data_IF_243164901273
#
_entry.id   IF_243164901273
#
_cell.length_a   1.000
_cell.length_b   1.000
_cell.length_c   1.000
_cell.angle_alpha   90.00
_cell.angle_beta   90.00
_cell.angle_gamma   90.00
#
_symmetry.space_group_name_H-M   'P 1'
#
loop_
_entity.id
_entity.type
_entity.pdbx_description
1 polymer ?
#
# COMPACT_ATOMS: atom_id res chain seq x y z
N UNK A 1 5.07 -42.48 -5.79
CA UNK A 1 4.89 -40.80 -4.96
C UNK A 1 5.93 -39.97 -5.41
N UNK A 2 5.90 -38.71 -6.09
CA UNK A 2 6.36 -38.29 -7.24
C UNK A 2 7.91 -37.76 -5.88
N UNK A 3 9.01 -37.64 -6.72
CA UNK A 3 9.89 -37.63 -6.10
C UNK A 3 10.33 -36.38 -5.92
N UNK A 4 10.38 -35.80 -4.70
CA UNK A 4 10.20 -34.21 -4.21
C UNK A 4 11.71 -33.49 -4.45
N UNK A 5 12.29 -33.61 -5.71
CA UNK A 5 13.06 -32.78 -6.17
C UNK A 5 13.45 -31.17 -6.81
N UNK A 6 12.06 -30.97 -6.48
CA UNK A 6 11.91 -29.80 -7.15
C UNK A 6 10.52 -29.03 -6.57
N UNK A 7 10.67 -28.90 -5.01
CA UNK A 7 10.06 -27.89 -4.17
C UNK A 7 9.95 -26.55 -3.68
N UNK A 8 9.53 -25.36 -4.64
CA UNK A 8 9.47 -23.97 -3.93
C UNK A 8 9.33 -23.41 -3.24
N UNK A 9 10.19 -22.68 -2.17
CA UNK A 9 10.04 -22.47 -0.79
C UNK A 9 8.76 -22.28 -0.85
N UNK A 10 7.90 -21.87 0.68
CA UNK A 10 6.89 -21.06 1.07
C UNK A 10 6.46 -20.28 0.77
N UNK A 11 5.52 -20.21 -0.08
CA UNK A 11 4.79 -18.92 -0.21
C UNK A 11 5.30 -17.81 -1.72
N UNK A 12 5.99 -19.06 -2.44
CA UNK A 12 6.79 -18.41 -3.42
C UNK A 12 6.03 -20.02 -4.75
N UNK A 13 5.50 -19.17 -5.94
CA UNK A 13 5.02 -20.09 -6.39
C UNK A 13 5.18 -19.36 -7.58
N UNK A 14 5.21 -20.60 -9.50
CA UNK A 14 4.89 -20.11 -10.12
C UNK A 14 4.02 -19.16 -10.94
N UNK A 15 3.91 -18.23 -11.77
CA UNK A 15 2.95 -17.66 -12.59
C UNK A 15 2.52 -19.02 -14.16
N UNK A 16 1.83 -20.06 -14.39
CA UNK A 16 1.57 -20.79 -15.12
C UNK A 16 0.62 -19.52 -16.39
N UNK A 17 1.00 -20.50 -18.08
CA UNK A 17 1.01 -19.32 -19.11
C UNK A 17 -0.65 -18.80 -19.09
N UNK A 18 -1.67 -19.15 -18.69
CA UNK A 18 -2.51 -18.75 -18.68
C UNK A 18 -2.70 -17.39 -17.68
N UNK A 19 -2.02 -17.11 -16.79
CA UNK A 19 -2.50 -16.49 -15.84
C UNK A 19 -0.83 -15.16 -16.18
N UNK A 20 -0.15 -15.68 -16.61
CA UNK A 20 0.97 -14.80 -17.28
C UNK A 20 0.70 -14.10 -18.17
N UNK A 21 -0.32 -14.68 -18.89
CA UNK A 21 -0.51 -13.73 -20.02
C UNK A 21 -1.34 -12.88 -19.82
N UNK A 22 -2.35 -13.19 -18.81
CA UNK A 22 -3.64 -11.86 -19.01
C UNK A 22 -2.55 -11.18 -18.08
N UNK A 23 -2.01 -11.46 -16.86
CA UNK A 23 -0.96 -10.50 -16.20
C UNK A 23 -0.22 -9.62 -17.32
N UNK A 24 0.17 -9.91 -18.12
CA UNK A 24 0.76 -9.08 -19.14
C UNK A 24 0.13 -8.02 -19.87
N UNK A 25 -1.59 -8.46 -20.25
CA UNK A 25 -2.40 -7.78 -20.86
C UNK A 25 -2.55 -6.68 -19.64
N UNK A 26 -2.95 -7.13 -18.30
CA UNK A 26 -3.23 -5.82 -17.64
C UNK A 26 -2.26 -5.17 -17.25
N UNK A 27 -1.09 -5.70 -17.04
CA UNK A 27 0.41 -4.52 -17.09
C UNK A 27 0.24 -3.76 -18.11
N UNK A 28 0.09 -4.35 -19.43
CA UNK A 28 0.11 -3.24 -20.19
C UNK A 28 -1.56 -2.24 -19.86
N UNK A 29 -2.62 -2.68 -20.02
CA UNK A 29 -3.73 -1.22 -19.57
C UNK A 29 -3.21 -0.61 -18.45
N UNK A 30 -2.77 -1.29 -17.16
CA UNK A 30 -2.26 -0.46 -15.84
C UNK A 30 -1.53 0.47 -16.12
N UNK A 31 -0.18 0.43 -17.49
CA UNK A 31 0.83 1.14 -17.62
C UNK A 31 0.55 2.58 -18.62
N UNK A 32 -0.31 1.96 -19.12
CA UNK A 32 -1.12 3.22 -20.15
C UNK A 32 -1.92 4.03 -19.67
N UNK A 33 -2.88 3.56 -18.27
CA UNK A 33 -3.49 4.38 -17.50
C UNK A 33 -2.66 5.28 -16.47
N UNK A 34 -1.36 4.82 -16.28
CA UNK A 34 -0.48 5.97 -15.40
C UNK A 34 -0.08 6.92 -15.96
N UNK A 35 0.53 6.38 -17.65
CA UNK A 35 1.38 7.28 -18.68
C UNK A 35 0.24 8.36 -18.90
N UNK A 36 -1.17 8.40 -18.96
CA UNK A 36 -2.15 8.76 -19.72
C UNK A 36 -2.54 9.89 -18.41
N UNK A 37 -2.49 9.13 -17.54
CA UNK A 37 -2.43 10.27 -16.09
C UNK A 37 -1.23 10.98 -15.95
N UNK A 38 -0.19 11.80 -16.92
CA UNK A 38 0.77 12.17 -16.39
C UNK A 38 2.00 11.85 -15.51
N UNK A 39 1.73 10.07 -15.34
CA UNK A 39 2.85 9.49 -14.13
C UNK A 39 3.99 8.92 -15.86
N UNK A 40 5.20 9.11 -15.26
CA UNK A 40 6.34 8.73 -15.70
C UNK A 40 6.78 7.09 -15.20
N UNK A 41 7.00 6.30 -16.21
CA UNK A 41 7.19 4.88 -16.17
C UNK A 41 8.80 4.69 -15.08
N UNK A 42 9.27 4.10 -13.93
CA UNK A 42 10.48 3.99 -13.70
C UNK A 42 10.56 2.38 -13.93
N UNK A 43 11.56 1.92 -14.08
CA UNK A 43 11.78 0.32 -13.50
C UNK A 43 13.06 0.40 -12.38
N UNK A 44 13.11 0.80 -11.43
CA UNK A 44 14.64 0.48 -10.51
C UNK A 44 14.40 -0.90 -10.29
N UNK A 45 16.01 -1.10 -10.05
CA UNK A 45 16.45 -2.05 -9.78
C UNK A 45 16.09 -3.17 -8.97
N UNK A 46 16.00 -4.58 -8.50
CA UNK A 46 15.73 -5.62 -7.68
C UNK A 46 16.73 -5.34 -6.67
N UNK A 47 17.82 -5.03 -6.74
CA UNK A 47 18.98 -5.06 -5.89
C UNK A 47 19.59 -3.86 -5.81
N UNK A 48 19.84 -3.28 -4.62
CA UNK A 48 20.46 -1.61 -3.97
C UNK A 48 21.36 -2.57 -2.71
N UNK A 49 22.23 -1.64 -2.17
CA UNK A 49 23.12 -1.26 -0.95
C UNK A 49 22.06 -1.50 -0.25
N UNK A 50 21.87 -2.81 1.05
CA UNK A 50 20.92 -3.02 1.88
C UNK A 50 21.01 -1.23 2.67
N UNK A 51 21.96 -0.48 3.23
CA UNK A 51 21.30 0.99 4.02
C UNK A 51 20.71 1.55 3.06
N UNK A 52 20.95 1.54 1.30
CA UNK A 52 19.92 2.39 0.82
C UNK A 52 18.08 2.26 0.99
N UNK A 53 18.35 0.86 0.64
CA UNK A 53 16.91 0.18 0.90
C UNK A 53 16.04 0.47 2.25
N UNK A 54 16.97 0.39 3.27
CA UNK A 54 16.57 0.91 4.58
C UNK A 54 16.09 2.05 5.02
N UNK A 55 17.11 3.20 4.40
CA UNK A 55 17.26 4.68 4.65
C UNK A 55 15.62 5.47 5.23
N UNK A 56 14.55 4.89 4.30
CA UNK A 56 13.58 5.20 3.87
C UNK A 56 12.22 4.61 3.84
N UNK A 57 12.71 3.33 4.19
CA UNK A 57 11.81 2.41 4.82
C UNK A 57 11.41 1.78 6.28
N UNK A 58 10.18 1.44 6.64
CA UNK A 58 9.65 1.48 7.33
C UNK A 58 10.54 0.39 9.10
N UNK A 59 10.60 0.27 9.89
CA UNK A 59 11.53 -1.53 10.59
C UNK A 59 10.59 -2.33 10.36
N UNK A 60 9.44 -2.81 10.14
CA UNK A 60 8.39 -3.71 9.52
C UNK A 60 8.73 -3.98 8.52
N UNK A 61 9.05 -3.13 6.89
CA UNK A 61 9.61 -3.35 5.79
C UNK A 61 11.42 -3.70 6.07
N UNK A 62 12.22 -3.23 6.90
CA UNK A 62 13.47 -3.58 6.72
C UNK A 62 13.39 -4.98 7.35
N UNK A 63 12.58 -5.03 8.24
CA UNK A 63 12.79 -6.86 8.62
C UNK A 63 12.29 -7.98 7.55
N UNK A 64 11.66 -7.50 6.30
CA UNK A 64 11.01 -8.17 5.09
C UNK A 64 12.21 -7.90 4.39
N UNK A 65 13.11 -7.36 4.11
CA UNK A 65 14.54 -6.91 3.10
C UNK A 65 15.01 -8.54 3.34
N UNK A 66 15.10 -9.20 2.27
CA UNK A 66 16.36 -10.61 1.95
C UNK A 66 17.47 -10.20 1.84
N UNK A 67 18.15 -9.70 2.79
CA UNK A 67 19.86 -9.25 2.71
C UNK A 67 21.00 -10.62 2.37
N UNK A 68 21.83 -10.34 1.36
CA UNK A 68 22.96 -11.33 0.51
C UNK A 68 24.02 -10.46 0.91
N UNK A 69 25.47 -10.65 0.56
CA UNK A 69 26.78 -10.23 0.47
C UNK A 69 27.16 -10.40 -0.52
N UNK A 70 27.66 -9.18 -1.47
CA UNK A 70 27.70 -8.96 -2.78
C UNK A 70 29.34 -9.66 -2.73
N UNK A 71 29.88 -10.70 -3.67
CA UNK A 71 30.70 -11.22 -3.43
C UNK A 71 31.84 -10.57 -4.39
N UNK A 72 31.82 -9.57 -5.05
CA UNK A 72 32.84 -8.76 -5.90
C UNK A 72 33.50 -8.03 -4.79
N UNK A 73 32.33 -7.02 -4.16
CA UNK A 73 32.69 -6.19 -3.30
C UNK A 73 32.97 -5.94 -1.24
N UNK A 74 32.00 -7.07 -0.81
CA UNK A 74 32.06 -7.78 -0.20
C UNK A 74 30.55 -6.99 0.84
N UNK A 75 30.00 -6.20 0.17
CA UNK A 75 29.01 -5.15 0.73
C UNK A 75 28.00 -5.55 1.13
N UNK A 76 27.03 -5.35 1.67
CA UNK A 76 25.38 -6.19 2.07
C UNK A 76 24.72 -5.30 1.25
N UNK A 77 24.39 -6.32 0.23
CA UNK A 77 23.08 -5.62 -0.72
C UNK A 77 21.39 -6.08 -0.19
N UNK A 78 20.67 -5.75 -0.66
CA UNK A 78 19.20 -6.13 -0.31
C UNK A 78 18.42 -6.27 -1.67
N UNK A 79 17.49 -7.21 -1.59
CA UNK A 79 16.42 -7.35 -2.43
C UNK A 79 15.49 -6.21 -2.05
N UNK A 80 14.59 -5.35 -2.92
CA UNK A 80 13.61 -4.55 -2.99
C UNK A 80 12.59 -5.67 -2.16
N UNK A 81 12.05 -4.83 -0.73
CA UNK A 81 10.70 -5.56 -0.37
C UNK A 81 9.59 -4.28 -0.57
N UNK A 82 10.02 -3.45 -1.18
CA UNK A 82 8.75 -2.28 -1.45
C UNK A 82 9.70 -1.43 -2.46
N UNK A 83 8.73 -0.99 -3.66
CA UNK A 83 9.38 -0.12 -4.55
C UNK A 83 9.20 1.79 -4.13
N UNK A 84 8.49 1.78 -2.97
CA UNK A 84 8.10 3.63 -2.76
C UNK A 84 9.66 3.60 -2.57
N UNK A 85 10.36 3.08 -1.53
CA UNK A 85 12.04 3.64 -0.81
C UNK A 85 12.65 4.05 -1.85
N UNK A 86 12.50 3.67 -3.06
CA UNK A 86 13.44 3.10 -4.35
C UNK A 86 13.13 4.84 -5.09
N UNK A 87 11.56 4.83 -5.12
CA UNK A 87 11.22 6.03 -5.86
C UNK A 87 11.44 7.25 -5.45
N UNK A 88 11.53 7.27 -3.63
CA UNK A 88 11.96 8.30 -2.76
C UNK A 88 13.90 8.86 -2.93
N UNK A 89 14.44 7.69 -2.88
CA UNK A 89 16.00 7.77 -3.53
C UNK A 89 16.00 8.40 -5.17
N UNK A 90 15.60 7.68 -5.94
CA UNK A 90 15.41 8.44 -7.37
C UNK A 90 15.04 9.72 -7.48
N UNK A 91 14.14 10.36 -6.72
CA UNK A 91 13.78 11.79 -7.03
C UNK A 91 14.96 12.66 -6.27
N UNK A 92 15.58 12.09 -4.83
CA UNK A 92 16.85 12.61 -4.20
C UNK A 92 17.80 12.99 -5.13
N UNK A 93 18.20 11.62 -5.98
CA UNK A 93 19.16 11.62 -6.62
C UNK A 93 19.07 12.59 -7.66
N UNK A 94 17.99 12.56 -8.67
CA UNK A 94 18.12 12.59 -9.95
C UNK A 94 17.55 14.44 -10.02
N UNK A 95 16.63 14.55 -8.74
CA UNK A 95 16.26 15.60 -8.88
C UNK A 95 16.19 16.88 -10.01
N UNK A 96 15.66 16.42 -10.99
CA UNK A 96 14.97 17.46 -12.05
C UNK A 96 13.03 17.51 -11.23
N UNK A 97 13.56 19.25 -10.77
CA UNK A 97 12.60 20.04 -9.85
C UNK A 97 10.82 20.03 -10.58
N UNK A 98 10.82 19.30 -12.12
CA UNK A 98 9.66 19.22 -12.50
C UNK A 98 8.70 18.22 -12.46
N UNK A 99 9.19 17.22 -12.57
CA UNK A 99 8.41 15.77 -12.45
C UNK A 99 8.41 14.88 -11.01
N UNK A 100 7.31 15.07 -10.82
CA UNK A 100 7.12 14.88 -9.30
C UNK A 100 6.19 13.38 -9.48
N UNK A 101 5.93 13.11 -10.53
CA UNK A 101 5.08 11.91 -11.17
C UNK A 101 5.76 11.05 -11.20
N UNK A 102 5.39 9.66 -10.30
CA UNK A 102 6.49 8.37 -10.88
C UNK A 102 5.29 7.46 -10.78
N UNK A 103 5.46 6.26 -11.38
CA UNK A 103 4.79 5.01 -11.61
C UNK A 103 5.53 3.89 -11.71
N UNK A 104 5.40 2.69 -11.41
CA UNK A 104 6.06 1.24 -11.88
C UNK A 104 5.02 0.56 -11.75
N UNK A 105 5.59 -0.59 -12.15
CA UNK A 105 4.77 -2.10 -12.30
C UNK A 105 6.22 -3.23 -11.75
N UNK A 106 6.29 -3.83 -11.13
CA UNK A 106 7.29 -4.52 -10.84
C UNK A 106 7.49 -5.49 -9.33
N UNK A 107 8.28 -6.00 -9.80
CA UNK A 107 8.30 -7.62 -8.88
C UNK A 107 8.97 -7.04 -7.35
N UNK A 108 8.51 -7.25 -6.35
CA UNK A 108 9.04 -7.18 -4.93
C UNK A 108 9.04 -8.48 -4.38
N UNK A 109 10.02 -8.96 -3.36
CA UNK A 109 10.72 -10.09 -2.81
C UNK A 109 10.57 -9.62 -1.36
N UNK A 110 9.77 -10.68 -0.50
CA UNK A 110 9.58 -10.40 1.26
C UNK A 110 10.01 -11.74 1.58
N UNK A 111 10.65 -11.48 2.71
CA UNK A 111 11.61 -12.61 3.44
C UNK A 111 10.76 -13.58 4.70
N UNK A 112 9.75 -12.76 4.56
CA UNK A 112 8.37 -13.52 5.66
C UNK A 112 7.17 -13.09 4.24
N UNK A 113 6.00 -13.83 5.07
CA UNK A 113 4.66 -13.89 4.65
C UNK A 113 4.12 -12.99 5.29
N UNK A 114 2.87 -11.85 4.89
CA UNK A 114 2.18 -11.36 5.43
C UNK A 114 0.99 -12.20 5.67
N UNK A 115 0.82 -12.52 4.96
CA UNK A 115 -0.64 -13.58 5.14
C UNK A 115 -0.35 -14.84 4.28
N UNK A 116 -0.98 -15.81 4.68
CA UNK A 116 -1.14 -17.17 3.98
C UNK A 116 -2.25 -17.01 2.54
N UNK A 117 -2.92 -16.09 2.30
CA UNK A 117 -2.99 -15.82 0.80
C UNK A 117 -2.28 -14.73 0.07
N UNK A 118 -0.96 -14.27 0.55
CA UNK A 118 -0.18 -13.66 -0.35
C UNK A 118 1.32 -14.11 -0.80
N UNK A 119 1.42 -14.17 -1.61
CA UNK A 119 2.66 -14.30 -1.92
C UNK A 119 3.95 -13.46 -1.49
N UNK A 120 5.41 -14.14 -1.38
CA UNK A 120 6.35 -13.69 -1.27
C UNK A 120 6.85 -12.82 -2.06
N UNK A 121 6.49 -13.14 -3.28
CA UNK A 121 7.13 -12.61 -4.68
C UNK A 121 5.45 -11.54 -5.12
N UNK A 122 5.19 -10.68 -4.11
CA UNK A 122 4.44 -9.61 -4.96
C UNK A 122 5.05 -8.76 -6.43
N UNK A 123 3.89 -9.05 -7.28
CA UNK A 123 3.91 -7.79 -8.48
C UNK A 123 3.10 -6.32 -7.66
N UNK A 124 4.00 -5.62 -7.78
CA UNK A 124 3.17 -3.98 -7.25
C UNK A 124 3.09 -3.11 -8.43
N UNK A 125 1.74 -2.88 -8.64
CA UNK A 125 1.50 -1.83 -9.21
C UNK A 125 1.25 -0.34 -8.62
N UNK A 126 2.15 0.89 -9.28
CA UNK A 126 1.62 1.56 -8.09
C UNK A 126 2.36 3.32 -8.78
N UNK A 127 1.72 4.23 -8.03
CA UNK A 127 2.43 5.40 -8.39
C UNK A 127 2.71 6.56 -7.14
N UNK A 128 3.60 7.07 -7.07
CA UNK A 128 4.38 8.13 -6.65
C UNK A 128 3.97 9.77 -6.82
N UNK A 129 3.16 10.84 -5.99
CA UNK A 129 3.62 12.32 -6.19
C UNK A 129 4.23 12.76 -5.13
N UNK A 130 5.25 13.48 -5.80
CA UNK A 130 5.75 13.87 -4.40
C UNK A 130 6.21 15.46 -4.72
N UNK A 131 6.42 16.22 -3.57
CA UNK A 131 6.23 17.81 -3.49
C UNK A 131 5.29 18.53 -3.86
N UNK A 132 4.06 17.52 -3.77
CA UNK A 132 3.06 18.51 -3.27
C UNK A 132 2.21 18.17 -1.86
N UNK A 133 1.49 19.29 -1.39
CA UNK A 133 0.91 19.42 -0.17
C UNK A 133 -0.52 19.19 0.08
N UNK A 134 -1.30 19.31 -1.20
CA UNK A 134 -2.85 19.51 -1.70
C UNK A 134 -3.21 18.58 -1.32
N UNK A 135 -4.60 18.65 -1.18
CA UNK A 135 -6.01 17.11 -0.84
C UNK A 135 -6.12 16.87 -2.39
N UNK A 136 -6.38 17.61 -3.29
CA UNK A 136 -6.59 17.69 -4.36
C UNK A 136 -5.76 16.22 -5.45
N UNK A 137 -4.47 16.75 -4.81
CA UNK A 137 -3.43 16.15 -5.24
C UNK A 137 -3.50 14.36 -4.46
N UNK A 138 -3.85 14.75 -3.71
CA UNK A 138 -4.01 13.47 -2.73
C UNK A 138 -5.22 12.56 -3.07
N UNK A 139 -6.15 13.26 -3.44
CA UNK A 139 -7.66 12.21 -3.90
C UNK A 139 -7.06 11.94 -5.47
N UNK A 140 -6.24 12.58 -6.34
CA UNK A 140 -6.22 12.43 -7.75
C UNK A 140 -5.28 10.42 -7.33
N UNK A 141 -4.19 10.20 -6.29
CA UNK A 141 -3.95 9.56 -6.58
C UNK A 141 -4.75 8.56 -5.96
N UNK A 142 -5.86 8.34 -5.18
CA UNK A 142 -6.66 7.79 -4.13
C UNK A 142 -7.65 6.84 -5.80
N UNK A 143 -7.85 8.18 -6.25
CA UNK A 143 -8.68 7.70 -7.83
C UNK A 143 -8.33 7.13 -8.68
N UNK A 144 -6.56 7.41 -9.11
CA UNK A 144 -5.97 6.94 -10.16
C UNK A 144 -5.91 5.30 -9.30
N UNK A 145 -5.53 5.14 -7.76
CA UNK A 145 -5.56 3.70 -7.93
C UNK A 145 -6.73 2.64 -7.80
N UNK A 146 -8.10 3.62 -7.48
CA UNK A 146 -9.05 2.95 -7.60
C UNK A 146 -9.62 2.85 -9.49
N UNK A 147 -9.34 3.53 -10.53
CA UNK A 147 -9.42 3.13 -11.55
C UNK A 147 -8.60 2.19 -12.29
N UNK A 148 -7.28 1.92 -11.71
CA UNK A 148 -6.44 1.01 -11.94
C UNK A 148 -7.03 -0.84 -10.98
N UNK A 149 -8.02 -0.52 -10.29
CA UNK A 149 -8.21 -1.61 -9.70
C UNK A 149 -9.54 -1.99 -10.27
N UNK A 150 -10.83 -0.93 -11.05
CA UNK A 150 -11.55 -1.36 -11.94
C UNK A 150 -11.12 -1.99 -12.91
N UNK A 151 -10.04 -2.20 -13.43
CA UNK A 151 -9.72 -3.00 -14.30
C UNK A 151 -9.46 -4.89 -13.97
N UNK A 152 -9.29 -4.87 -12.60
CA UNK A 152 -9.31 -6.06 -12.63
C UNK A 152 -10.50 -7.09 -11.82
N UNK A 153 -11.06 -5.69 -11.42
CA UNK A 153 -12.84 -6.28 -10.97
C UNK A 153 -13.80 -5.41 -10.91
N UNK A 154 -14.82 -6.02 -11.22
CA UNK A 154 -16.10 -5.60 -11.63
C UNK A 154 -16.98 -5.45 -9.97
N UNK A 155 -16.47 -6.33 -8.71
CA UNK A 155 -16.92 -6.42 -7.98
C UNK A 155 -16.95 -4.72 -7.06
N UNK A 156 -17.35 -4.50 -6.00
CA UNK A 156 -17.34 -3.37 -5.12
C UNK A 156 -15.99 -3.12 -4.20
N UNK A 157 -16.19 -2.01 -4.37
CA UNK A 157 -14.87 -1.85 -4.01
C UNK A 157 -15.00 -0.93 -2.85
N UNK A 158 -14.12 -1.45 -1.51
CA UNK A 158 -14.63 -1.04 -0.14
C UNK A 158 -12.99 0.08 -0.08
N UNK A 159 -13.20 1.58 0.79
CA UNK A 159 -11.81 2.44 0.73
C UNK A 159 -12.22 2.67 2.18
N UNK A 160 -10.94 2.56 2.72
CA UNK A 160 -10.69 2.53 4.08
C UNK A 160 -9.72 3.76 4.35
N UNK A 161 -10.11 4.64 5.34
CA UNK A 161 -9.20 5.77 5.24
C UNK A 161 -9.00 5.94 6.93
N UNK A 162 -7.43 6.17 6.89
CA UNK A 162 -6.95 6.51 8.53
C UNK A 162 -6.48 7.88 8.41
N UNK A 163 -5.48 8.21 9.44
CA UNK A 163 -4.81 9.62 9.64
C UNK A 163 -4.14 9.57 10.78
N UNK A 164 -3.02 8.97 10.41
CA UNK A 164 -1.96 8.99 11.32
C UNK A 164 -1.58 10.24 12.28
N UNK A 165 -1.89 11.21 11.64
CA UNK A 165 -1.87 12.93 12.24
C UNK A 165 -2.44 12.52 13.27
N UNK A 166 -3.80 12.30 13.54
CA UNK A 166 -4.25 12.10 15.22
C UNK A 166 -3.86 11.32 16.06
N UNK A 167 -3.68 9.94 16.09
CA UNK A 167 -2.95 9.19 16.25
C UNK A 167 -1.27 9.96 17.48
N UNK A 168 -0.36 10.39 16.17
CA UNK A 168 0.97 11.06 16.93
C UNK A 168 0.07 12.47 17.76
N UNK A 169 -0.60 13.26 17.70
CA UNK A 169 -1.22 14.18 18.28
C UNK A 169 -1.65 13.95 20.10
N UNK A 170 -2.49 12.70 19.68
CA UNK A 170 -3.01 12.42 21.10
C UNK A 170 -1.42 11.60 22.27
N UNK A 171 -0.48 10.90 21.47
CA UNK A 171 0.64 10.68 21.88
C UNK A 171 1.61 11.75 21.99
N UNK A 172 1.73 12.64 21.49
CA UNK A 172 2.26 13.78 21.81
C UNK A 172 1.65 14.57 22.78
N UNK A 173 0.23 15.06 23.44
CA UNK A 173 -0.77 15.20 24.15
C UNK A 173 0.08 14.07 25.70
N UNK A 174 0.29 13.05 25.32
CA UNK A 174 0.22 11.96 26.33
C UNK A 174 1.81 12.07 27.05
N UNK A 175 2.61 12.29 26.42
CA UNK A 175 3.98 12.50 26.28
C UNK A 175 4.52 11.58 27.16
N UNK A 176 4.56 10.00 26.63
CA UNK A 176 4.82 8.70 26.96
C UNK A 176 6.10 9.03 26.42
N UNK A 177 7.26 7.71 26.96
CA UNK A 177 8.22 7.26 26.85
C UNK A 177 7.90 6.50 25.60
N UNK A 178 8.72 6.38 24.48
CA UNK A 178 8.77 5.83 23.08
C UNK A 178 8.29 4.05 23.12
N UNK A 179 8.46 3.42 23.94
CA UNK A 179 8.09 2.13 24.54
C UNK A 179 6.78 2.25 24.85
N UNK A 180 6.29 2.96 25.61
CA UNK A 180 4.97 2.81 25.51
C UNK A 180 4.42 3.02 24.56
N UNK A 181 4.07 3.99 24.10
CA UNK A 181 3.81 4.63 22.38
C UNK A 181 3.93 3.39 21.48
N UNK A 182 4.93 2.67 21.26
CA UNK A 182 4.93 1.67 20.73
C UNK A 182 3.62 0.32 21.19
N UNK A 183 3.84 0.31 22.19
CA UNK A 183 2.99 -0.96 23.10
C UNK A 183 1.59 -0.44 22.73
N UNK A 184 1.29 0.77 23.12
CA UNK A 184 -0.64 1.50 22.55
C UNK A 184 -0.40 1.47 21.12
N UNK A 185 0.37 1.71 20.23
CA UNK A 185 0.17 1.62 18.51
C UNK A 185 -0.09 0.01 18.36
N UNK A 186 0.64 -0.75 18.79
CA UNK A 186 0.16 -1.82 18.34
C UNK A 186 -1.03 -2.71 18.97
N UNK A 187 -1.46 -2.51 20.47
CA UNK A 187 -2.68 -2.52 20.47
C UNK A 187 -3.62 -2.03 19.95
N UNK A 188 -3.73 -0.68 19.75
CA UNK A 188 -4.88 -0.22 18.94
C UNK A 188 -4.93 -1.04 17.24
N UNK A 189 -3.61 -0.98 16.81
CA UNK A 189 -3.82 -1.88 15.90
C UNK A 189 -4.51 -3.15 15.20
N UNK A 190 -4.53 -3.76 16.71
CA UNK A 190 -5.26 -4.75 16.75
C UNK A 190 -6.46 -4.92 17.20
N UNK A 191 -6.87 -3.88 17.61
CA UNK A 191 -8.51 -3.78 18.31
C UNK A 191 -8.91 -4.67 19.43
N UNK A 192 -7.60 -5.06 19.89
CA UNK A 192 -7.79 -5.90 21.31
C UNK A 192 -8.12 -4.63 22.68
N UNK A 193 -9.38 -4.55 22.73
CA UNK A 193 -10.46 -3.67 23.32
C UNK A 193 -9.52 -4.18 25.32
N UNK A 194 -9.37 -5.48 25.32
CA UNK A 194 -9.44 -6.06 26.44
C UNK A 194 -7.93 -5.55 27.11
N UNK A 195 -6.80 -5.79 26.20
CA UNK A 195 -5.21 -5.82 26.20
C UNK A 195 -5.48 -4.26 26.25
N UNK A 196 -5.70 -3.52 25.66
CA UNK A 196 -5.98 -1.61 25.60
C UNK A 196 -6.31 -1.28 26.84
N UNK A 197 -7.67 -1.73 27.38
CA UNK A 197 -7.88 -1.71 29.03
C UNK A 197 -6.95 -2.26 30.22
N UNK A 198 -6.58 -3.43 30.10
CA UNK A 198 -5.11 -3.75 30.90
C UNK A 198 -4.39 -3.12 31.09
N UNK A 199 -3.87 -2.69 29.66
CA UNK A 199 -2.22 -2.24 29.85
C UNK A 199 -2.87 -0.66 29.87
N UNK A 200 -3.61 0.28 29.56
CA UNK A 200 -3.84 1.52 30.19
C UNK A 200 -3.82 1.75 31.63
N UNK A 201 -4.52 0.39 32.51
CA UNK A 201 -4.67 0.47 33.81
C UNK A 201 -3.34 0.60 34.41
N UNK A 202 -2.21 -0.13 33.69
CA UNK A 202 -0.64 -0.40 34.20
C UNK A 202 0.02 1.25 33.87
N UNK A 203 -0.07 1.79 33.28
CA UNK A 203 0.67 3.29 32.94
C UNK A 203 -0.12 4.45 33.62
N UNK A 204 0.79 5.18 33.96
CA UNK A 204 -0.19 6.55 34.53
C UNK A 204 -0.21 7.62 33.86
N UNK A 205 -1.47 7.77 33.07
CA UNK A 205 -1.66 9.02 32.04
C UNK A 205 -3.23 9.04 32.73
N UNK A 206 -3.45 10.48 32.07
CA UNK A 206 -4.65 11.19 32.07
C UNK A 206 -5.79 10.58 31.79
N UNK A 207 -6.93 10.21 32.81
CA UNK A 207 -8.08 9.16 32.74
C UNK A 207 -8.48 9.94 31.83
N UNK A 208 -9.26 11.13 31.15
CA UNK A 208 -9.37 11.75 29.50
C UNK A 208 -9.00 10.82 28.81
N UNK A 209 -7.76 10.69 29.09
CA UNK A 209 -6.80 10.08 27.74
C UNK A 209 -6.89 8.45 27.63
N UNK A 210 -6.50 7.85 28.83
CA UNK A 210 -7.16 6.64 28.97
C UNK A 210 -8.95 6.15 28.08
N UNK A 211 -9.47 7.05 28.49
CA UNK A 211 -11.42 6.74 27.87
C UNK A 211 -10.93 7.09 26.26
N UNK A 212 -10.48 7.66 25.91
CA UNK A 212 -10.21 8.12 24.50
C UNK A 212 -9.72 6.82 23.98
N UNK A 213 -8.15 6.08 24.42
CA UNK A 213 -7.91 5.03 23.71
C UNK A 213 -8.74 3.89 24.14
N UNK A 214 -9.14 3.68 24.97
CA UNK A 214 -10.05 2.59 25.26
C UNK A 214 -11.48 2.48 24.03
N UNK A 215 -11.53 3.96 23.80
CA UNK A 215 -12.39 3.97 22.78
C UNK A 215 -12.61 4.03 21.19
N UNK A 216 -11.10 4.17 21.22
CA UNK A 216 -10.38 4.05 19.83
C UNK A 216 -10.48 2.81 18.96
N UNK A 217 -10.74 1.93 19.03
CA UNK A 217 -11.15 0.91 18.45
C UNK A 217 -12.85 0.77 18.04
N UNK A 218 -13.20 1.36 18.68
CA UNK A 218 -14.79 1.92 17.93
C UNK A 218 -14.66 3.03 17.35
N UNK A 219 -13.50 3.88 16.69
CA UNK A 219 -13.61 5.27 15.69
C UNK A 219 -13.54 4.63 14.55
N UNK A 220 -14.47 3.73 13.81
CA UNK A 220 -14.42 3.48 12.66
C UNK A 220 -16.01 3.67 12.17
N UNK A 221 -15.92 3.67 11.06
CA UNK A 221 -17.41 3.62 10.35
C UNK A 221 -17.78 4.60 8.82
N UNK A 222 -18.53 4.42 8.87
CA UNK A 222 -19.32 5.49 7.98
C UNK A 222 -18.45 6.64 7.45
N UNK A 223 -18.13 7.18 6.31
CA UNK A 223 -17.87 8.60 6.11
C UNK A 223 -18.63 9.54 6.55
N UNK A 224 -20.06 9.43 6.65
CA UNK A 224 -21.02 10.05 7.02
C UNK A 224 -20.96 10.74 8.83
N UNK A 225 -19.88 9.29 9.09
CA UNK A 225 -20.67 9.89 10.75
C UNK A 225 -19.26 10.31 11.39
N UNK A 226 -17.92 10.58 10.71
CA UNK A 226 -16.52 10.85 11.41
C UNK A 226 -16.60 11.90 12.01
N UNK A 227 -17.53 12.94 12.25
CA UNK A 227 -18.05 14.00 12.93
C UNK A 227 -18.11 13.76 14.82
N UNK A 228 -18.98 12.22 14.85
CA UNK A 228 -18.85 11.53 15.89
C UNK A 228 -18.06 11.61 17.41
N UNK A 229 -16.91 11.65 16.77
CA UNK A 229 -15.78 12.12 17.62
C UNK A 229 -14.63 13.39 17.44
N UNK A 230 -15.75 14.31 16.87
CA UNK A 230 -14.43 15.50 16.77
C UNK A 230 -14.19 16.22 18.66
N UNK A 231 -15.59 15.76 19.22
CA UNK A 231 -15.32 16.93 20.25
C UNK A 231 -14.36 16.00 21.24
N UNK A 232 -14.26 14.69 21.00
CA UNK A 232 -13.50 14.27 22.08
C UNK A 232 -11.97 14.37 21.71
N UNK A 233 -12.10 14.27 20.69
CA UNK A 233 -10.41 14.02 19.42
C UNK A 233 -10.18 15.15 20.11
N UNK A 234 -10.87 16.72 19.88
CA UNK A 234 -10.30 18.06 19.83
C UNK A 234 -9.91 18.20 21.44
N UNK A 235 -10.18 17.44 22.13
CA UNK A 235 -10.16 17.94 23.89
C UNK A 235 -8.37 18.18 24.18
N UNK A 236 -8.05 16.94 23.16
CA UNK A 236 -6.16 17.16 23.33
C UNK A 236 -5.64 17.70 22.37
N UNK A 237 -5.78 17.90 21.03
CA UNK A 237 -5.64 18.78 20.20
C UNK A 237 -6.60 19.66 19.17
N UNK A 238 -6.51 20.92 19.18
CA UNK A 238 -7.42 21.46 18.58
C UNK A 238 -7.25 21.20 16.87
N UNK A 239 -6.31 21.22 16.82
CA UNK A 239 -5.74 20.69 15.28
C UNK A 239 -6.34 19.53 14.34
N UNK A 240 -6.92 18.87 15.66
CA UNK A 240 -7.30 17.47 15.15
C UNK A 240 -8.60 17.84 14.60
N UNK A 241 -9.26 18.70 14.27
CA UNK A 241 -10.26 19.40 13.58
C UNK A 241 -9.84 19.58 12.16
N UNK A 242 -8.75 20.16 11.70
CA UNK A 242 -7.96 20.01 10.75
C UNK A 242 -8.32 18.86 9.50
N UNK A 243 -7.30 17.51 10.18
CA UNK A 243 -7.18 16.49 10.33
C UNK A 243 -8.62 15.95 9.40
N UNK A 244 -9.92 15.93 10.57
CA UNK A 244 -11.15 15.53 10.15
C UNK A 244 -11.53 16.33 8.90
N UNK A 245 -11.32 17.46 8.65
CA UNK A 245 -11.65 18.68 7.68
C UNK A 245 -11.01 18.00 6.15
N UNK A 246 -9.84 17.91 6.50
CA UNK A 246 -8.82 16.92 5.16
C UNK A 246 -9.71 15.75 4.81
N UNK A 247 -9.98 14.38 5.75
CA UNK A 247 -10.41 13.53 5.23
C UNK A 247 -11.84 14.06 4.91
N UNK A 248 -12.81 14.20 5.44
CA UNK A 248 -14.42 15.18 4.66
C UNK A 248 -14.08 15.50 2.96
N UNK A 249 -13.01 16.70 3.01
CA UNK A 249 -12.59 17.02 1.70
C UNK A 249 -12.04 15.87 0.93
N UNK A 250 -11.37 14.85 1.42
CA UNK A 250 -10.72 14.12 0.47
C UNK A 250 -11.74 12.90 -0.10
N UNK A 251 -12.38 12.73 0.85
CA UNK A 251 -13.90 11.44 0.31
C UNK A 251 -14.33 11.84 -0.20
N UNK A 252 -14.94 13.39 -0.21
CA UNK A 252 -15.85 14.50 -0.93
C UNK A 252 -15.48 14.56 -2.35
N UNK A 253 -13.67 14.46 -2.95
CA UNK A 253 -13.35 14.49 -4.09
C UNK A 253 -13.86 13.06 -4.76
N UNK A 254 -13.60 12.25 -4.05
CA UNK A 254 -13.21 10.57 -4.32
C UNK A 254 -14.96 10.23 -4.65
N UNK A 255 -15.85 10.98 -3.33
CA UNK A 255 -17.48 10.01 -4.03
C UNK A 255 -17.89 10.98 -5.36
N UNK A 256 -17.16 12.11 -5.88
CA UNK A 256 -17.52 13.13 -7.12
C UNK A 256 -17.13 12.13 -8.10
N UNK A 257 -15.65 11.63 -8.34
CA UNK A 257 -15.45 11.26 -8.90
C UNK A 257 -16.31 9.90 -10.20
N UNK A 258 -17.60 9.45 -9.67
CA UNK A 258 -18.02 8.46 -10.55
C UNK A 258 -17.81 7.08 -10.30
N UNK A 259 -17.09 6.90 -9.20
CA UNK A 259 -16.30 5.50 -9.37
C UNK A 259 -17.73 4.93 -7.97
N UNK A 260 -17.82 3.61 -8.62
CA UNK A 260 -18.72 2.99 -7.36
C UNK A 260 -17.97 2.52 -5.94
N UNK A 261 -17.90 3.14 -5.22
CA UNK A 261 -16.94 3.00 -4.08
C UNK A 261 -17.67 3.34 -2.81
N UNK A 262 -17.31 2.24 -1.70
CA UNK A 262 -17.80 2.75 0.10
C UNK A 262 -17.01 3.28 0.34
N UNK A 263 -17.00 4.33 0.70
CA UNK A 263 -15.76 5.38 1.94
C UNK A 263 -16.13 5.04 3.52
N UNK A 264 -15.61 4.12 3.90
CA UNK A 264 -14.83 4.38 5.17
C UNK A 264 -14.08 5.06 6.43
N UNK A 265 -14.27 5.31 7.44
CA UNK A 265 -13.08 5.69 8.09
C UNK A 265 -12.54 4.59 9.34
N UNK A 266 -11.50 4.70 9.66
CA UNK A 266 -10.86 3.75 10.29
C UNK A 266 -9.90 4.78 11.33
N UNK A 267 -9.97 5.56 12.35
CA UNK A 267 -8.81 5.46 13.48
C UNK A 267 -7.64 4.98 13.52
N UNK A 268 -8.10 3.21 13.83
CA UNK A 268 -6.84 2.36 13.92
C UNK A 268 -6.18 1.79 12.86
N UNK A 269 -6.86 1.93 11.40
CA UNK A 269 -5.52 2.29 10.76
C UNK A 269 -3.97 3.16 10.94
N UNK A 270 -3.19 2.34 11.40
CA UNK A 270 -1.84 3.14 11.60
C UNK A 270 -0.76 2.13 11.14
N UNK A 271 -1.00 1.82 9.62
CA UNK A 271 -0.01 0.82 9.28
C UNK A 271 1.17 2.04 8.62
N UNK A 272 2.73 1.56 8.55
CA UNK A 272 3.08 2.62 8.17
C UNK A 272 3.43 3.58 9.20
N UNK A 273 2.95 3.74 9.85
CA UNK A 273 2.91 5.17 10.97
C UNK A 273 4.40 5.36 11.01
N UNK A 274 5.73 4.62 11.09
CA UNK A 274 6.75 5.20 11.65
C UNK A 274 7.49 6.34 10.30
N UNK A 275 6.23 6.00 8.64
CA UNK A 275 6.80 6.12 7.89
C UNK A 275 5.87 7.79 7.33
N UNK A 276 4.59 6.83 7.39
CA UNK A 276 3.25 7.74 6.93
C UNK A 276 3.12 9.04 7.53
N UNK A 277 2.69 10.17 7.57
CA UNK A 277 2.47 11.54 7.64
C UNK A 277 1.00 12.12 8.26
N UNK A 278 0.33 11.68 7.38
CA UNK A 278 -0.76 12.09 7.10
C UNK A 278 -2.07 11.11 6.91
N UNK A 279 -2.78 10.88 5.64
CA UNK A 279 -3.78 10.31 5.37
C UNK A 279 -3.23 8.74 5.02
N UNK A 280 -3.88 7.66 5.41
CA UNK A 280 -3.60 6.57 4.82
C UNK A 280 -4.78 5.99 4.31
N UNK A 281 -5.04 5.06 3.37
CA UNK A 281 -6.02 4.76 2.47
C UNK A 281 -5.76 3.24 2.22
N UNK A 282 -6.97 1.95 2.27
CA UNK A 282 -6.31 0.82 2.26
C UNK A 282 -7.97 0.31 1.40
N UNK A 283 -7.98 -0.17 0.34
CA UNK A 283 -8.53 -0.49 -0.70
C UNK A 283 -9.10 -1.92 -0.31
N UNK A 284 -10.32 -2.81 -0.35
CA UNK A 284 -10.70 -3.99 -0.25
C UNK A 284 -11.64 -4.22 -1.34
N UNK A 285 -11.94 -5.46 -1.81
CA UNK A 285 -12.61 -6.15 -2.80
C UNK A 285 -14.10 -6.83 -1.75
N UNK A 286 -14.96 -6.26 -2.24
CA UNK A 286 -15.71 -7.69 -2.09
C UNK A 286 -16.14 -8.56 -1.51
N UNK A 287 -16.62 -9.38 -0.49
CA UNK A 287 -15.90 -10.73 0.04
C UNK A 287 -14.92 -11.07 -0.18
N UNK A 288 -13.57 -9.96 0.11
CA UNK A 288 -12.44 -10.41 0.47
C UNK A 288 -11.88 -9.39 1.52
N UNK A 289 -11.19 -10.56 2.69
CA UNK A 289 -10.87 -10.12 4.10
C UNK A 289 -9.27 -9.15 3.76
N UNK A 290 -9.14 -9.77 2.59
CA UNK A 290 -6.88 -8.93 2.36
C UNK A 290 -7.19 -7.68 1.68
N UNK A 291 -6.42 -6.27 2.17
CA UNK A 291 -6.19 -5.58 1.63
C UNK A 291 -5.54 -5.67 0.44
N UNK A 292 -5.98 -5.15 -1.04
CA UNK A 292 -5.66 -5.33 -2.65
C UNK A 292 -4.71 -4.41 -2.77
N UNK A 293 -4.72 -2.62 -2.12
CA UNK A 293 -4.14 -1.70 -2.73
C UNK A 293 -4.25 -1.18 -1.25
N UNK A 294 -2.76 -0.31 -0.82
CA UNK A 294 -2.46 0.57 -0.20
C UNK A 294 -1.80 1.89 -0.40
N UNK A 295 -2.31 2.95 0.37
CA UNK A 295 -1.59 4.40 -0.15
C UNK A 295 -1.65 5.42 1.23
N UNK A 296 -0.71 6.16 1.27
CA UNK A 296 -0.59 7.17 1.90
C UNK A 296 0.53 8.10 1.77
N UNK A 297 0.34 9.21 2.40
CA UNK A 297 1.06 10.33 2.77
C UNK A 297 2.27 10.76 3.44
N UNK A 298 3.59 10.69 2.83
CA UNK A 298 4.95 10.23 3.77
C UNK A 298 5.69 11.51 3.76
N UNK A 299 6.50 11.23 3.88
CA UNK A 299 7.75 12.56 4.47
C UNK A 299 9.09 12.01 3.47
N UNK A 300 9.73 12.63 2.83
CA UNK A 300 11.37 11.99 2.55
C UNK A 300 11.97 13.16 3.26
N UNK A 301 12.86 11.78 3.51
CA UNK A 301 14.73 12.41 4.44
C UNK A 301 14.92 14.06 4.25
N UNK A 302 15.17 14.54 5.30
CA UNK A 302 15.68 15.81 5.72
C UNK A 302 15.22 16.99 4.66
N UNK A 303 14.04 17.17 3.92
CA UNK A 303 13.64 18.51 3.02
C UNK A 303 12.26 19.60 3.62
N UNK A 304 12.11 18.39 4.29
CA UNK A 304 9.93 19.31 4.54
C UNK A 304 9.08 18.74 3.48
N UNK A 305 9.63 18.18 2.48
CA UNK A 305 9.55 17.25 1.11
C UNK A 305 8.25 16.09 1.54
N UNK A 306 7.22 16.14 1.30
CA UNK A 306 6.17 15.37 1.06
C UNK A 306 5.96 14.55 0.59
N UNK A 307 5.78 13.18 0.07
CA UNK A 307 4.89 12.64 -0.89
C UNK A 307 3.82 11.83 -0.87
N UNK A 308 2.97 11.56 -1.74
CA UNK A 308 2.00 10.51 -1.86
C UNK A 308 2.00 9.16 -2.32
N UNK A 309 1.86 7.89 -2.29
CA UNK A 309 1.64 7.26 -3.14
C UNK A 309 0.74 6.02 -2.54
N UNK A 310 0.42 5.13 -3.74
CA UNK A 310 -0.22 4.03 -3.68
C UNK A 310 0.98 2.65 -4.04
N UNK A 311 0.30 1.47 -3.24
CA UNK A 311 0.34 0.14 -4.55
C UNK A 311 -0.37 -0.79 -4.31
N UNK A 312 -0.95 -1.49 -5.30
CA UNK A 312 -1.60 -2.56 -6.14
C UNK A 312 -0.64 -4.04 -5.43
N UNK A 313 -1.42 -4.83 -4.94
CA UNK A 313 -0.96 -5.98 -5.07
C UNK A 313 -1.10 -6.73 -6.57
N UNK A 314 -0.56 -6.75 -7.38
CA UNK A 314 -1.33 -7.50 -8.59
C UNK A 314 -1.51 -8.89 -8.53
N UNK A 315 -0.44 -9.70 -7.73
CA UNK A 315 0.08 -10.88 -7.17
C UNK A 315 -1.29 -11.54 -7.34
N UNK A 316 -1.98 -11.08 -5.99
CA UNK A 316 -2.93 -11.07 -5.35
C UNK A 316 -4.20 -11.10 -6.33
N UNK A 317 -4.25 -10.10 -6.67
CA UNK A 317 -5.45 -10.08 -8.12
C UNK A 317 -6.09 -11.36 -8.93
N UNK A 318 -4.61 -11.85 -9.48
CA UNK A 318 -4.35 -13.09 -10.50
C UNK A 318 -5.13 -14.15 -9.72
N UNK A 319 -5.43 -14.59 -8.72
CA UNK A 319 -6.12 -15.59 -7.98
C UNK A 319 -7.10 -16.71 -8.67
N UNK A 320 -8.30 -15.55 -9.41
CA UNK A 320 -9.46 -16.28 -9.82
C UNK A 320 -9.15 -15.64 -11.40
N UNK A 321 -8.48 -15.33 -12.30
CA UNK A 321 -8.54 -14.91 -13.59
C UNK A 321 -7.52 -15.54 -14.49
N UNK A 322 -8.13 -16.20 -15.60
CA UNK A 322 -7.85 -16.70 -16.47
C UNK A 322 -8.01 -16.62 -17.82
N UNK A 323 -6.92 -16.22 -18.67
CA UNK A 323 -7.13 -15.96 -20.51
C UNK A 323 -6.48 -17.43 -21.05
N UNK A 324 -7.27 -17.74 -22.03
CA UNK A 324 -7.09 -18.85 -22.24
C UNK A 324 -6.51 -18.23 -24.10
N UNK A 325 -4.97 -18.22 -24.24
CA UNK A 325 -4.71 -17.76 -25.11
C UNK A 325 -4.97 -18.15 -26.18
N UNK A 326 -5.40 -18.10 -27.17
CA UNK A 326 -5.71 -18.50 -28.75
C UNK A 326 -4.74 -19.90 -29.25
N UNK A 327 -5.04 -20.39 -29.51
CA UNK A 327 -4.02 -21.73 -29.98
C UNK A 327 -3.91 -21.72 -30.92
N UNK A 328 -2.89 -21.87 -31.53
CA UNK A 328 -2.45 -21.72 -33.04
C UNK A 328 -1.98 -23.02 -33.43
N UNK A 329 -2.71 -23.71 -34.73
CA UNK A 329 -1.60 -25.05 -35.21
C UNK A 329 -1.43 -24.24 -36.80
N UNK A 330 -0.23 -25.38 -36.87
CA UNK A 330 0.60 -24.96 -37.89
C UNK A 330 -0.28 -25.75 -39.16
N UNK A 331 -0.25 -25.16 -39.97
CA UNK A 331 -1.56 -25.83 -41.55
C UNK A 331 -0.36 -25.68 -42.92
N UNK A 332 -0.39 -26.49 -43.52
CA UNK A 332 -0.07 -26.68 -44.44
C UNK A 332 -0.88 -26.35 -46.10
N UNK A 333 -0.89 -25.31 -46.41
CA UNK A 333 -2.03 -25.24 -47.30
C UNK A 333 -1.38 -25.31 -49.24
N UNK A 334 -1.31 -26.12 -49.93
CA UNK A 334 -0.90 -26.42 -51.34
C UNK A 334 0.41 -26.11 -51.23
N UNK A 335 1.32 -26.63 -50.17
CA UNK A 335 2.90 -26.96 -50.00
C UNK A 335 3.47 -25.14 -49.40
N UNK A 336 2.39 -24.53 -48.83
CA UNK A 336 2.44 -23.19 -48.17
C UNK A 336 2.31 -23.47 -46.61
N UNK A 337 3.29 -22.80 -45.55
CA UNK A 337 3.00 -23.63 -43.91
C UNK A 337 2.64 -22.03 -43.12
N UNK A 338 1.85 -22.01 -42.85
CA UNK A 338 1.43 -20.49 -41.98
C UNK A 338 0.19 -21.63 -40.72
N UNK A 339 0.22 -20.34 -39.59
CA UNK A 339 -0.44 -20.71 -38.40
C UNK A 339 -1.92 -19.94 -37.61
N UNK A 340 -2.95 -20.67 -38.09
CA UNK A 340 -4.27 -20.28 -38.34
C UNK A 340 -4.66 -20.34 -36.45
N UNK A 341 -5.43 -20.02 -36.30
CA UNK A 341 -6.13 -19.85 -35.19
C UNK A 341 -6.87 -21.13 -34.87
N UNK A 342 -6.67 -21.89 -33.85
CA UNK A 342 -7.26 -23.08 -33.19
C UNK A 342 -8.49 -22.91 -32.55
N UNK A 343 -9.76 -22.93 -32.85
CA UNK A 343 -11.63 -22.57 -32.48
C UNK A 343 -11.65 -24.15 -31.44
N UNK A 344 -11.02 -25.56 -31.38
CA UNK A 344 -11.13 -26.12 -30.64
C UNK A 344 -11.05 -26.10 -29.19
#
# INVERSE_FOLDING_TARGET
MPTTKWILPEGIEDILPEQAYWLEMKRREVIDIFISSGYGLVIPPLLEYADSLEKNASEDLNLQTFKLVDQDTGKQLGIRADITSQISRIYSTYNDTNINRYCYFDHVVRSKTISSKKSRIPIQAGAELIGSKKTEDDAELAILMLNVLKKFTSKKIFLDLGHVGIFKKLMKYANLEKEHEKKIKNLIRSKSSSEIKNYLNEINIDDELKQCFKSFPKMHGSIKNIEQYLEQLKYFDSDIENDIEYIKTFSNIIAKSHLDVEIKYDFCELKGFDYESDIIFSAYIENDSEEVAIGGRYNLDKKDISGIGFSIDVRYLLKNQFLNPTKRKLVNNSGMWFLEDNHE
#
